data_IF_595079089003
#
_entry.id   IF_595079089003
#
_cell.length_a   1.000
_cell.length_b   1.000
_cell.length_c   1.000
_cell.angle_alpha   90.00
_cell.angle_beta   90.00
_cell.angle_gamma   90.00
#
_symmetry.space_group_name_H-M   'P 1'
#
loop_
_entity.id
_entity.type
_entity.pdbx_description
1 polymer ?
#
# COMPACT_ATOMS: atom_id res chain seq x y z
N UNK A 1 -5.43 -12.82 15.90
CA UNK A 1 -4.06 -12.59 15.33
C UNK A 1 -4.29 -11.36 15.51
N UNK A 2 -2.89 -10.87 16.50
CA UNK A 2 -2.87 -9.57 16.87
C UNK A 2 -2.45 -8.79 15.53
N UNK A 3 -2.40 -7.50 15.44
CA UNK A 3 -2.14 -6.70 14.47
C UNK A 3 -1.91 -5.57 14.81
N UNK A 4 -0.80 -4.66 14.51
CA UNK A 4 -0.56 -3.29 14.83
C UNK A 4 -1.33 -2.59 14.25
N UNK A 5 -1.91 -1.22 14.29
CA UNK A 5 -2.71 -0.43 13.64
C UNK A 5 -1.98 0.74 13.44
N UNK A 6 -1.35 1.42 12.29
CA UNK A 6 -1.17 2.71 12.29
C UNK A 6 -1.43 3.82 11.53
N UNK A 7 -1.99 4.80 11.13
CA UNK A 7 -2.00 5.72 10.39
C UNK A 7 -0.93 6.52 9.36
N UNK A 8 -0.97 7.02 8.61
CA UNK A 8 -0.01 7.39 7.78
C UNK A 8 -0.52 8.99 8.04
N UNK A 9 -0.78 9.74 8.84
CA UNK A 9 -0.71 10.76 8.64
C UNK A 9 0.66 11.79 8.36
N UNK A 10 0.38 12.72 7.78
CA UNK A 10 1.55 13.69 6.99
C UNK A 10 2.36 14.18 8.04
N UNK A 11 2.26 14.22 9.16
CA UNK A 11 3.05 14.53 10.35
C UNK A 11 3.33 13.81 10.98
N UNK A 12 3.07 12.10 11.37
CA UNK A 12 3.23 11.16 12.30
C UNK A 12 4.23 10.13 12.00
N UNK A 13 4.64 10.19 10.16
CA UNK A 13 5.26 9.21 10.03
C UNK A 13 5.54 9.77 8.06
N UNK A 14 6.57 10.75 7.35
CA UNK A 14 6.70 11.22 6.19
C UNK A 14 7.06 10.39 5.90
N UNK A 15 7.74 8.61 6.31
CA UNK A 15 7.84 7.57 5.38
C UNK A 15 7.67 6.56 6.26
N UNK A 16 7.69 5.40 5.46
CA UNK A 16 7.39 4.05 6.21
C UNK A 16 7.55 2.78 5.25
N UNK A 17 7.96 1.46 5.89
CA UNK A 17 8.28 0.86 5.21
C UNK A 17 7.24 -0.75 5.81
N UNK A 18 7.11 -1.28 4.77
CA UNK A 18 6.35 -2.52 5.36
C UNK A 18 6.63 -3.88 4.79
N UNK A 19 7.12 -5.16 5.24
CA UNK A 19 7.51 -6.05 4.73
C UNK A 19 9.34 -5.99 4.97
N UNK A 20 9.84 -7.19 4.58
CA UNK A 20 11.27 -7.62 4.80
C UNK A 20 11.53 -7.13 2.95
N UNK A 21 12.58 -5.91 3.65
CA UNK A 21 13.78 -5.41 2.20
C UNK A 21 14.53 -6.13 1.68
N UNK A 22 15.07 -6.81 2.63
CA UNK A 22 16.29 -8.27 2.08
C UNK A 22 15.60 -9.03 1.30
N UNK A 23 14.16 -9.37 1.41
CA UNK A 23 13.62 -10.02 0.48
C UNK A 23 12.51 -9.66 -0.18
N UNK A 24 12.72 -8.86 -0.83
CA UNK A 24 12.23 -7.92 -2.27
C UNK A 24 11.32 -8.56 -3.17
N UNK A 25 11.81 -9.74 -3.51
CA UNK A 25 11.00 -10.75 -3.85
C UNK A 25 9.50 -10.80 -3.34
N UNK A 26 9.29 -10.82 -1.97
CA UNK A 26 7.96 -10.96 -1.63
C UNK A 26 7.28 -9.83 -1.27
N UNK A 27 6.13 -10.11 -0.54
CA UNK A 27 5.84 -8.12 -0.34
C UNK A 27 6.61 -7.60 0.49
N UNK A 28 6.69 -6.29 -0.04
CA UNK A 28 7.18 -4.55 0.27
C UNK A 28 6.18 -3.89 -0.11
N UNK A 29 6.28 -2.52 0.89
CA UNK A 29 5.65 -1.42 0.26
C UNK A 29 6.36 -0.20 1.16
N UNK A 30 6.75 0.26 0.86
CA UNK A 30 7.55 1.72 1.04
C UNK A 30 6.66 3.13 0.51
N UNK A 31 6.32 3.95 1.63
CA UNK A 31 5.79 5.20 1.19
C UNK A 31 6.56 5.98 1.79
N UNK A 32 6.52 7.19 0.98
CA UNK A 32 6.90 9.21 1.77
C UNK A 32 5.80 9.97 1.17
N UNK A 33 5.65 11.34 1.90
CA UNK A 33 5.03 11.88 1.30
C UNK A 33 6.46 13.00 0.75
N UNK A 34 6.11 13.55 -0.39
CA UNK A 34 6.75 14.68 -1.16
C UNK A 34 5.82 15.42 -1.96
N UNK A 35 6.79 16.66 -1.69
CA UNK A 35 5.97 18.08 -1.83
C UNK A 35 4.23 17.96 -1.20
N UNK A 36 3.61 16.94 -0.45
CA UNK A 36 2.53 17.30 -0.04
C UNK A 36 1.77 16.10 -0.64
N UNK A 37 2.09 15.03 -1.97
CA UNK A 37 1.87 13.66 -2.21
C UNK A 37 2.20 12.69 -2.16
N UNK A 38 1.61 11.76 -1.48
CA UNK A 38 1.88 10.33 -1.44
C UNK A 38 2.80 9.63 -2.49
N UNK A 39 3.76 9.39 -2.25
CA UNK A 39 5.10 8.29 -3.23
C UNK A 39 4.82 7.23 -2.61
N UNK A 40 4.26 6.30 -3.44
CA UNK A 40 4.14 4.75 -2.79
C UNK A 40 5.22 3.50 -3.94
N UNK A 41 5.76 3.09 -2.92
CA UNK A 41 6.19 1.28 -3.83
C UNK A 41 6.42 0.52 -3.47
N UNK A 42 5.53 -0.85 -3.94
CA UNK A 42 4.94 -2.08 -3.73
C UNK A 42 4.90 -3.06 -4.58
N UNK A 43 5.25 -3.89 -3.84
CA UNK A 43 5.17 -5.87 -4.65
C UNK A 43 3.92 -6.33 -3.89
N UNK A 44 2.78 -6.18 -4.83
CA UNK A 44 1.75 -6.82 -4.46
C UNK A 44 1.20 -8.25 -5.15
N UNK A 45 0.83 -9.11 -4.51
CA UNK A 45 0.07 -10.69 -4.63
C UNK A 45 -0.89 -10.70 -3.74
N UNK A 46 -1.58 -11.87 -4.83
CA UNK A 46 -3.04 -12.04 -4.37
C UNK A 46 -3.07 -13.00 -3.21
N UNK A 47 -3.98 -13.09 -2.97
CA UNK A 47 -4.50 -14.29 -1.43
C UNK A 47 -3.78 -15.76 -2.08
N UNK A 48 -3.74 -16.00 -3.05
CA UNK A 48 -3.12 -17.32 -3.46
C UNK A 48 -1.57 -17.19 -3.47
N UNK A 49 -1.16 -16.16 -3.55
CA UNK A 49 0.48 -16.01 -3.75
C UNK A 49 0.51 -15.75 -5.25
N UNK A 50 -0.17 -15.25 -5.85
CA UNK A 50 0.27 -15.15 -7.33
C UNK A 50 0.74 -13.76 -7.28
N UNK A 51 1.90 -13.19 -7.73
CA UNK A 51 2.19 -11.70 -8.29
C UNK A 51 1.34 -11.24 -9.16
N UNK A 52 0.64 -10.21 -8.70
CA UNK A 52 -0.24 -9.33 -9.05
C UNK A 52 0.55 -8.16 -9.81
N UNK A 53 0.90 -6.87 -9.08
CA UNK A 53 1.39 -6.22 -10.06
C UNK A 53 3.15 -5.63 -8.58
N UNK A 54 3.79 -4.51 -9.70
CA UNK A 54 5.18 -3.80 -8.96
C UNK A 54 4.27 -2.47 -9.12
N UNK A 55 4.62 -1.84 -8.41
CA UNK A 55 4.39 0.05 -8.54
C UNK A 55 5.78 0.57 -7.51
N UNK A 56 6.24 1.30 -8.93
CA UNK A 56 7.65 1.82 -8.28
C UNK A 56 7.26 3.34 -8.55
N UNK A 57 6.89 4.39 -7.06
CA UNK A 57 7.29 5.99 -7.31
C UNK A 57 6.23 6.29 -8.01
N UNK A 58 4.71 5.15 -7.35
CA UNK A 58 3.10 5.66 -7.99
C UNK A 58 3.47 4.87 -9.43
N UNK A 59 4.56 4.19 -10.29
CA UNK A 59 4.83 4.07 -11.54
C UNK A 59 4.35 2.67 -11.43
N UNK A 60 3.04 2.09 -12.36
CA UNK A 60 3.09 1.10 -12.41
C UNK A 60 4.19 0.04 -13.51
N UNK A 61 4.60 -0.64 -13.08
CA UNK A 61 5.61 -1.74 -13.52
C UNK A 61 5.73 -1.94 -14.89
N UNK A 62 6.17 -2.39 -16.19
CA UNK A 62 5.80 -3.25 -16.76
C UNK A 62 5.79 -5.11 -16.73
N UNK A 63 6.36 -5.28 -15.78
CA UNK A 63 6.90 -6.42 -14.77
C UNK A 63 5.44 -6.40 -14.65
N UNK A 64 4.52 -5.64 -14.28
CA UNK A 64 2.63 -6.46 -14.06
C UNK A 64 2.22 -6.87 -14.69
N UNK A 65 1.37 -7.58 -14.85
CA UNK A 65 0.28 -8.39 -15.78
C UNK A 65 -0.67 -7.65 -16.19
N UNK A 66 -0.42 -7.68 -17.56
CA UNK A 66 -1.26 -6.80 -18.39
C UNK A 66 -2.79 -6.24 -18.20
N UNK A 67 -3.35 -7.20 -17.11
CA UNK A 67 -4.92 -6.95 -16.53
C UNK A 67 -5.05 -5.61 -15.64
N UNK A 68 -3.40 -5.46 -15.03
CA UNK A 68 -3.81 -4.31 -14.05
C UNK A 68 -3.46 -2.63 -14.44
N UNK A 69 -4.51 -1.61 -14.02
CA UNK A 69 -3.99 -0.65 -14.35
C UNK A 69 -4.08 0.29 -13.17
N UNK A 70 -3.62 1.54 -13.42
CA UNK A 70 -3.92 2.72 -12.44
C UNK A 70 -4.60 3.64 -13.13
N UNK A 71 -5.51 3.89 -12.16
CA UNK A 71 -6.34 5.42 -12.55
C UNK A 71 -6.31 6.27 -11.69
N UNK A 72 -6.43 7.63 -12.00
CA UNK A 72 -5.96 8.84 -10.92
C UNK A 72 -7.54 9.03 -11.10
N UNK A 73 -7.25 9.45 -9.68
CA UNK A 73 -8.63 9.97 -8.68
C UNK A 73 -8.71 11.44 -8.19
N UNK A 74 -9.61 11.93 -7.91
CA UNK A 74 -9.63 13.41 -6.88
C UNK A 74 -8.87 13.51 -6.24
N UNK A 75 -8.42 12.71 -4.99
CA UNK A 75 -7.64 12.20 -3.99
C UNK A 75 -6.79 11.86 -3.87
N UNK A 76 -6.13 11.08 -5.26
CA UNK A 76 -4.88 10.01 -5.36
C UNK A 76 -5.34 9.05 -6.21
N UNK A 77 -5.25 8.15 -6.43
CA UNK A 77 -5.64 6.66 -7.12
C UNK A 77 -5.10 5.89 -6.69
N UNK A 78 -5.84 4.96 -7.77
CA UNK A 78 -6.10 3.01 -7.47
C UNK A 78 -5.64 2.24 -8.29
N UNK A 79 -4.99 0.88 -7.91
CA UNK A 79 -5.03 -0.26 -9.08
C UNK A 79 -5.92 -1.10 -9.11
N UNK A 80 -6.25 -1.40 -10.10
CA UNK A 80 -7.62 -2.21 -10.36
C UNK A 80 -7.10 -3.11 -11.59
N UNK A 81 -8.26 -4.42 -11.47
CA UNK A 81 -7.83 -5.72 -12.26
C UNK A 81 -8.61 -4.92 -13.81
N UNK A 82 -8.81 -6.29 -14.40
CA UNK A 82 -9.79 -5.98 -15.64
C UNK A 82 -11.44 -6.07 -16.02
N UNK A 83 -11.42 -6.56 -14.05
CA UNK A 83 -12.80 -6.83 -13.58
C UNK A 83 -13.33 -4.92 -12.90
N UNK A 84 -12.35 -4.42 -12.64
CA UNK A 84 -12.48 -2.91 -11.92
C UNK A 84 -12.60 -3.92 -10.59
N UNK A 85 -12.08 -5.03 -10.11
CA UNK A 85 -11.71 -5.04 -8.34
C UNK A 85 -10.52 -4.20 -8.33
N UNK A 86 -10.92 -3.25 -7.55
CA UNK A 86 -9.88 -2.44 -6.98
C UNK A 86 -8.58 -3.47 -5.51
N UNK A 87 -7.52 -3.34 -5.82
CA UNK A 87 -6.42 -4.64 -5.47
C UNK A 87 -5.33 -3.42 -4.48
N UNK A 88 -5.61 -1.83 -4.81
CA UNK A 88 -4.64 -1.25 -3.81
C UNK A 88 -5.66 0.34 -4.03
N UNK A 89 -6.09 0.97 -3.39
CA UNK A 89 -6.21 2.29 -3.34
C UNK A 89 -5.46 3.12 -2.06
N UNK A 90 -4.76 4.06 -3.05
CA UNK A 90 -4.18 5.57 -1.96
C UNK A 90 -4.99 6.66 -2.00
N UNK A 91 -5.42 7.17 -1.19
CA UNK A 91 -6.33 8.45 -1.32
C UNK A 91 -6.18 9.41 0.15
N UNK A 92 -5.63 10.61 -0.81
CA UNK A 92 -5.51 11.35 0.97
C UNK A 92 -6.98 12.00 0.89
N UNK A 93 -7.20 12.40 2.47
CA UNK A 93 -8.26 12.84 2.91
C UNK A 93 -7.83 13.82 4.08
N UNK A 94 -8.74 15.08 4.28
CA UNK A 94 -8.46 16.35 5.27
C UNK A 94 -9.39 15.54 6.40
N UNK A 95 -8.83 15.39 7.72
CA UNK A 95 -9.29 15.24 9.05
C UNK A 95 -10.07 16.49 9.08
N UNK A 96 -10.91 16.30 10.17
CA UNK A 96 -12.04 17.43 11.03
C UNK A 96 -11.01 18.34 11.55
N UNK A 97 -9.70 18.14 11.85
CA UNK A 97 -8.39 18.73 12.78
C UNK A 97 -7.99 19.66 11.19
N UNK A 98 -8.33 19.30 10.26
CA UNK A 98 -7.54 19.93 8.94
C UNK A 98 -5.98 19.21 8.76
N UNK A 99 -5.46 17.92 9.34
CA UNK A 99 -4.81 17.60 8.81
C UNK A 99 -5.07 16.47 7.85
N UNK A 100 -4.24 16.38 6.77
CA UNK A 100 -4.06 15.52 5.84
C UNK A 100 -4.02 14.06 6.42
N UNK A 101 -4.36 13.35 5.93
CA UNK A 101 -4.19 11.33 6.40
C UNK A 101 -4.05 10.80 4.68
N UNK A 102 -3.21 10.01 4.64
CA UNK A 102 -2.73 9.44 3.74
C UNK A 102 -3.61 7.28 3.92
N UNK A 103 -4.68 7.44 3.20
CA UNK A 103 -5.27 6.24 3.58
C UNK A 103 -4.77 5.65 1.96
N UNK A 104 -4.01 4.00 2.63
CA UNK A 104 -3.51 2.88 2.11
C UNK A 104 -4.90 2.25 2.19
N UNK A 105 -5.46 1.44 1.31
CA UNK A 105 -6.96 0.75 0.89
C UNK A 105 -6.46 -0.64 0.59
N UNK A 106 -6.73 -1.73 0.93
CA UNK A 106 -6.42 -3.45 0.44
C UNK A 106 -6.35 -4.24 1.10
N UNK A 107 -6.38 -5.40 0.88
CA UNK A 107 -5.27 -6.65 1.38
C UNK A 107 -4.49 -6.95 0.91
N UNK A 108 -3.66 -7.34 1.87
CA UNK A 108 -2.01 -7.51 1.22
C UNK A 108 -1.22 -8.26 1.93
N UNK A 109 -0.98 -9.26 0.71
CA UNK A 109 -0.88 -10.57 1.20
C UNK A 109 0.61 -11.17 0.34
N UNK A 110 1.37 -11.99 1.01
CA UNK A 110 3.07 -12.39 0.50
C UNK A 110 3.10 -13.75 -0.23
N UNK A 111 4.07 -13.94 -1.16
CA UNK A 111 3.81 -15.25 -1.71
C UNK A 111 3.65 -16.55 -1.22
N UNK A 112 3.67 -16.55 0.12
CA UNK A 112 3.36 -17.58 0.66
C UNK A 112 1.88 -17.68 1.31
N UNK A 113 0.92 -16.81 0.92
CA UNK A 113 -0.16 -16.32 0.77
C UNK A 113 -0.84 -16.33 2.13
N UNK A 114 -0.04 -15.29 2.99
CA UNK A 114 -0.40 -15.31 3.99
C UNK A 114 -0.37 -13.15 3.76
N UNK A 115 -1.96 -13.19 4.80
CA UNK A 115 -1.99 -11.68 4.85
C UNK A 115 -1.22 -11.08 5.62
N UNK A 116 -0.38 -9.97 5.06
CA UNK A 116 0.49 -9.32 6.22
C UNK A 116 -0.12 -7.83 6.17
N UNK A 117 -0.73 -7.41 5.56
CA UNK A 117 -0.96 -5.99 5.87
C UNK A 117 -2.52 -5.72 5.89
N UNK A 118 -3.65 -4.97 6.12
CA UNK A 118 -4.95 -4.51 5.61
C UNK A 118 -5.05 -2.90 5.85
N UNK A 119 -5.33 -2.55 4.69
CA UNK A 119 -5.60 -1.10 4.69
C UNK A 119 -6.97 -1.01 4.31
N UNK A 120 -7.15 0.33 5.45
CA UNK A 120 -8.33 0.45 5.62
C UNK A 120 -8.52 2.37 5.84
N UNK A 121 -9.94 2.77 5.60
CA UNK A 121 -9.83 4.42 6.09
C UNK A 121 -9.63 4.81 7.40
N UNK A 122 -9.45 3.75 8.56
CA UNK A 122 -9.10 3.84 9.75
C UNK A 122 -7.26 3.84 10.14
N UNK A 123 -6.83 3.26 9.10
CA UNK A 123 -5.45 2.87 9.10
C UNK A 123 -4.91 1.70 8.23
N UNK A 124 -3.59 1.17 8.51
CA UNK A 124 -3.02 0.05 7.80
C UNK A 124 -2.97 -0.71 9.16
N UNK A 125 -3.32 -2.31 9.27
CA UNK A 125 -2.97 -3.12 10.23
C UNK A 125 -2.16 -3.88 9.67
N UNK A 126 -1.02 -4.01 10.31
CA UNK A 126 0.12 -5.20 9.64
C UNK A 126 -0.03 -6.55 10.91
N UNK A 127 0.56 -7.67 10.43
CA UNK A 127 0.43 -8.54 10.55
C UNK A 127 2.10 -8.81 11.46
N UNK A 128 1.54 -9.29 13.22
CA UNK A 128 2.68 -9.47 13.97
C UNK A 128 4.32 -9.60 13.50
N UNK A 129 4.13 -10.58 12.80
CA UNK A 129 5.76 -11.29 12.23
C UNK A 129 6.30 -10.17 10.53
N UNK A 130 5.43 -9.15 10.58
CA UNK A 130 5.74 -8.52 9.26
C UNK A 130 6.39 -7.25 9.36
N UNK A 131 7.91 -7.41 9.30
CA UNK A 131 8.80 -6.14 9.80
C UNK A 131 7.77 -4.88 9.51
N UNK A 132 7.70 -3.94 10.04
CA UNK A 132 7.40 -2.39 9.56
C UNK A 132 8.74 -1.15 10.63
N UNK A 133 8.61 -0.78 9.64
CA UNK A 133 9.53 0.83 9.91
C UNK A 133 8.71 2.24 9.39
N UNK A 134 8.77 2.75 10.71
CA UNK A 134 8.55 4.31 10.60
C UNK A 134 9.49 5.08 10.58
N UNK A 135 9.77 6.26 9.51
CA UNK A 135 10.83 6.71 9.04
C UNK A 135 10.35 8.25 9.28
#
# INVERSE_FOLDING_TARGET
MTKVKFRIASKLAESFKIGDFEKRENFFMTGRIEKGEPIISCRLFGPDGLFLCEIEENELLPSSAKIYHKVKTQNGWIVSDSYNIDILKVETVTTESGHKVVNLIGDFYNKQKKLVAEGTSIGVGVAKNCPVELL
#
